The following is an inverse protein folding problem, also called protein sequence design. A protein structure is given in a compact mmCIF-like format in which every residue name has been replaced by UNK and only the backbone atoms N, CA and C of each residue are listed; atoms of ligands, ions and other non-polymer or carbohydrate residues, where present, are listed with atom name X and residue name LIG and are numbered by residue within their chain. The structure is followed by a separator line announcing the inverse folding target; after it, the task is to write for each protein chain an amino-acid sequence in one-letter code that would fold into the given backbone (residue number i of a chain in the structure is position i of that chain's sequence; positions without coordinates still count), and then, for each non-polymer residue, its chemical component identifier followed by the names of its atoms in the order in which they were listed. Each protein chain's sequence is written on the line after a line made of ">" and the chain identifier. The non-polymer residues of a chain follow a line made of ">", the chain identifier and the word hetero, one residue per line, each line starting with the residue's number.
data_IF_425702937273
#
_entry.id   IF_425702937273
#
_cell.length_a   1.000
_cell.length_b   1.000
_cell.length_c   1.000
_cell.angle_alpha   90.00
_cell.angle_beta   90.00
_cell.angle_gamma   90.00
#
_symmetry.space_group_name_H-M   'P 1'
#
loop_
_entity.id
_entity.type
_entity.pdbx_description
1 polymer ?
#
# COMPACT_ATOMS: atom_id res chain seq x y z
N UNK A 1 20.97 -11.67 -0.53
CA UNK A 1 19.19 -12.28 -1.24
C UNK A 1 18.18 -10.81 -1.14
N UNK A 2 17.62 -10.46 -0.29
CA UNK A 2 17.35 -9.06 0.25
C UNK A 2 17.43 -8.02 -0.33
N UNK A 3 18.84 -7.45 -0.36
CA UNK A 3 19.22 -6.30 -1.06
C UNK A 3 18.61 -6.23 -2.44
N UNK A 4 19.31 -7.64 -2.99
CA UNK A 4 18.78 -7.63 -4.55
C UNK A 4 17.29 -7.41 -4.99
N UNK A 5 16.28 -7.76 -4.10
CA UNK A 5 14.60 -7.84 -4.10
C UNK A 5 14.25 -6.49 -3.84
N UNK A 6 15.18 -5.67 -3.09
CA UNK A 6 14.93 -4.40 -3.09
C UNK A 6 15.02 -3.58 -4.87
N UNK A 7 16.41 -3.58 -4.88
CA UNK A 7 17.10 -2.79 -5.78
C UNK A 7 15.69 -3.34 -6.95
N UNK A 8 15.88 -4.36 -7.61
CA UNK A 8 14.66 -4.81 -8.35
C UNK A 8 13.28 -4.18 -7.91
N UNK A 9 13.08 -4.23 -7.47
CA UNK A 9 11.14 -3.52 -6.55
C UNK A 9 11.63 -2.28 -6.73
N UNK A 10 12.71 -1.05 -6.23
CA UNK A 10 12.59 -0.04 -6.38
C UNK A 10 12.72 0.40 -8.31
N UNK A 11 13.28 -0.52 -8.93
CA UNK A 11 13.68 -0.05 -10.49
C UNK A 11 12.33 -0.38 -11.45
N UNK A 12 11.68 -1.52 -10.62
CA UNK A 12 10.29 -1.80 -11.30
C UNK A 12 9.28 -0.48 -11.45
N UNK A 13 9.20 0.00 -9.69
CA UNK A 13 7.99 0.78 -8.78
C UNK A 13 8.97 2.14 -10.12
N UNK A 14 10.10 2.76 -9.99
CA UNK A 14 10.45 4.21 -11.10
C UNK A 14 9.87 3.68 -12.67
N UNK A 15 10.43 2.44 -12.89
CA UNK A 15 9.53 2.29 -14.53
C UNK A 15 8.51 2.49 -14.73
N UNK A 16 7.51 2.00 -13.36
CA UNK A 16 5.75 1.83 -13.84
C UNK A 16 5.69 3.55 -13.10
N UNK A 17 6.10 4.03 -12.49
CA UNK A 17 5.71 5.43 -11.92
C UNK A 17 5.73 6.51 -13.24
N UNK A 18 7.01 6.26 -13.77
CA UNK A 18 6.96 7.32 -15.41
C UNK A 18 5.96 6.91 -16.08
N UNK A 19 5.63 5.90 -16.49
CA UNK A 19 4.70 5.29 -17.46
C UNK A 19 2.96 5.73 -17.23
N UNK A 20 2.83 5.82 -15.65
CA UNK A 20 1.44 6.49 -14.88
C UNK A 20 1.81 7.52 -15.48
N UNK A 21 2.86 8.51 -14.96
CA UNK A 21 2.82 9.90 -15.39
C UNK A 21 2.63 10.38 -16.84
N UNK A 22 3.20 9.74 -17.85
CA UNK A 22 3.40 10.05 -19.40
C UNK A 22 1.82 9.49 -19.79
N UNK A 23 1.29 9.01 -19.24
CA UNK A 23 -0.62 8.87 -19.85
C UNK A 23 -1.42 9.52 -18.77
N UNK A 24 -0.63 9.93 -17.40
CA UNK A 24 -1.71 10.65 -16.82
C UNK A 24 -1.29 12.31 -17.74
N UNK A 25 -0.16 12.82 -18.31
CA UNK A 25 0.04 13.57 -18.92
C UNK A 25 -0.52 14.08 -19.95
N UNK A 26 -0.82 12.92 -20.93
CA UNK A 26 -1.68 12.74 -22.48
C UNK A 26 -3.04 12.85 -22.06
N UNK A 27 -3.65 12.40 -21.14
CA UNK A 27 -4.97 12.13 -20.81
C UNK A 27 -5.29 13.22 -19.32
N UNK A 28 -5.41 14.67 -19.50
CA UNK A 28 -5.89 15.31 -18.45
C UNK A 28 -7.22 15.21 -17.94
N UNK A 29 -7.95 13.97 -17.66
CA UNK A 29 -9.59 13.42 -17.24
C UNK A 29 -9.10 13.53 -15.87
N UNK A 30 -10.29 14.11 -15.40
CA UNK A 30 -10.36 13.77 -13.90
C UNK A 30 -10.85 12.37 -13.07
N UNK A 31 -10.37 12.00 -12.96
CA UNK A 31 -11.02 10.09 -12.17
C UNK A 31 -9.55 9.33 -12.18
N UNK A 32 -8.59 10.19 -12.65
CA UNK A 32 -7.51 8.67 -12.22
C UNK A 32 -7.38 7.48 -13.11
N UNK A 33 -6.88 6.47 -12.26
CA UNK A 33 -6.88 4.64 -12.87
C UNK A 33 -7.53 4.48 -13.80
N UNK A 34 -9.38 4.75 -13.14
CA UNK A 34 -10.09 4.18 -13.46
C UNK A 34 -10.45 4.21 -14.88
N UNK A 35 -10.44 6.13 -15.15
CA UNK A 35 -10.63 6.57 -16.33
C UNK A 35 -9.29 6.47 -17.52
N UNK A 36 -8.45 6.16 -17.17
CA UNK A 36 -7.32 6.26 -17.83
C UNK A 36 -7.65 4.38 -18.74
N UNK A 37 -8.56 3.74 -17.79
CA UNK A 37 -8.18 2.39 -18.46
C UNK A 37 -9.81 2.10 -19.48
N UNK A 38 -10.84 3.04 -18.79
CA UNK A 38 -12.19 3.08 -19.24
C UNK A 38 -12.00 3.69 -21.12
N UNK A 39 -10.72 4.91 -21.62
CA UNK A 39 -10.80 5.11 -22.33
C UNK A 39 -9.73 4.14 -23.33
N UNK A 40 -8.91 3.51 -22.74
CA UNK A 40 -7.85 2.65 -23.37
C UNK A 40 -8.46 1.13 -23.95
N UNK A 41 -9.64 0.83 -22.89
CA UNK A 41 -10.07 -0.57 -23.17
C UNK A 41 -11.56 -0.74 -23.33
N UNK A 42 -11.66 -0.04 -22.65
CA UNK A 42 -13.57 0.31 -23.23
C UNK A 42 -14.26 0.38 -21.24
N UNK A 43 -15.25 0.37 -21.21
CA UNK A 43 -16.58 0.99 -20.26
C UNK A 43 -16.68 0.20 -19.10
N UNK A 44 -16.45 -1.32 -19.89
CA UNK A 44 -16.80 -2.95 -18.76
C UNK A 44 -15.36 -2.78 -18.22
N UNK A 45 -14.13 -2.72 -18.87
CA UNK A 45 -12.78 -2.99 -18.29
C UNK A 45 -12.89 -1.85 -17.25
N UNK A 46 -12.88 -0.26 -17.74
CA UNK A 46 -12.91 0.55 -16.70
C UNK A 46 -13.75 0.52 -14.96
N UNK A 47 -15.19 -0.39 -15.07
CA UNK A 47 -16.03 -0.65 -14.32
C UNK A 47 -15.16 -1.74 -12.89
N UNK A 48 -14.84 -2.54 -13.65
CA UNK A 48 -14.15 -3.85 -12.84
C UNK A 48 -12.91 -2.98 -12.43
N UNK A 49 -11.72 -2.31 -12.83
CA UNK A 49 -10.50 -1.83 -12.57
C UNK A 49 -11.10 -0.93 -11.12
N UNK A 50 -12.26 0.13 -11.33
CA UNK A 50 -12.60 0.71 -10.11
C UNK A 50 -13.36 -0.05 -9.25
N UNK A 51 -14.32 -1.81 -9.46
CA UNK A 51 -14.75 -2.58 -8.54
C UNK A 51 -13.68 -2.76 -7.78
N UNK A 52 -12.35 -3.49 -8.53
CA UNK A 52 -11.24 -4.34 -7.80
C UNK A 52 -11.09 -3.21 -6.69
N UNK A 53 -10.03 -1.55 -6.98
CA UNK A 53 -9.77 -1.11 -6.25
C UNK A 53 -10.52 -0.81 -4.79
N UNK A 54 -11.76 -0.78 -4.79
CA UNK A 54 -12.61 -0.62 -3.98
C UNK A 54 -12.53 -1.61 -3.10
N UNK A 55 -13.46 -2.65 -3.49
CA UNK A 55 -13.84 -3.91 -2.51
C UNK A 55 -12.20 -4.68 -2.33
N UNK A 56 -11.17 -4.49 -3.14
CA UNK A 56 -9.99 -5.54 -2.60
C UNK A 56 -8.90 -4.82 -2.18
N UNK A 57 -8.39 -3.92 -3.25
CA UNK A 57 -7.09 -3.23 -3.00
C UNK A 57 -7.54 -2.14 -2.08
N UNK A 58 -8.51 -1.60 -1.85
CA UNK A 58 -8.91 -0.67 -0.43
C UNK A 58 -8.42 -1.48 0.95
N UNK A 59 -9.47 -2.51 1.08
CA UNK A 59 -9.56 -2.99 2.69
C UNK A 59 -8.30 -3.91 2.20
N UNK A 60 -7.53 -4.81 1.59
CA UNK A 60 -6.38 -5.44 1.50
C UNK A 60 -5.26 -4.51 2.01
N UNK A 61 -5.31 -3.16 2.14
CA UNK A 61 -4.22 -2.21 2.36
C UNK A 61 -4.29 -1.55 4.13
N UNK A 62 -5.52 -1.76 4.29
CA UNK A 62 -5.92 -1.96 6.05
C UNK A 62 -5.99 -2.78 6.70
N UNK A 63 -6.13 -3.83 5.61
CA UNK A 63 -5.57 -5.48 6.66
C UNK A 63 -4.28 -5.37 6.77
N UNK A 64 -3.56 -4.95 5.91
CA UNK A 64 -1.96 -5.90 5.81
C UNK A 64 -1.60 -4.82 6.74
N UNK A 65 -1.55 -3.71 6.98
CA UNK A 65 -1.11 -2.38 8.03
C UNK A 65 -1.50 -2.71 9.56
N UNK A 66 -2.59 -2.75 9.63
CA UNK A 66 -3.63 -3.40 10.48
C UNK A 66 -2.93 -4.73 11.49
N UNK A 67 -2.80 -5.45 10.22
CA UNK A 67 -2.44 -7.20 10.99
C UNK A 67 -0.70 -6.94 11.47
N UNK A 68 0.03 -6.13 10.48
CA UNK A 68 1.45 -5.40 10.96
C UNK A 68 1.74 -4.97 12.50
N UNK A 69 0.87 -4.24 12.31
CA UNK A 69 0.99 -3.43 13.68
C UNK A 69 0.41 -4.16 14.73
N UNK A 70 -0.75 -5.08 14.34
CA UNK A 70 -0.86 -6.07 15.47
C UNK A 70 0.00 -6.86 15.80
N UNK A 71 0.98 -7.44 15.19
CA UNK A 71 2.26 -8.64 15.66
C UNK A 71 3.01 -7.66 16.02
N UNK A 72 3.46 -6.39 15.69
CA UNK A 72 4.28 -5.47 16.45
C UNK A 72 3.86 -5.10 17.67
N UNK A 73 2.96 -5.20 18.16
CA UNK A 73 1.82 -4.93 19.70
C UNK A 73 2.27 -6.31 20.40
N UNK A 74 1.88 -7.38 19.87
CA UNK A 74 2.11 -8.58 20.72
C UNK A 74 3.76 -8.77 20.38
N UNK A 75 4.54 -8.49 19.82
CA UNK A 75 5.94 -8.79 20.53
C UNK A 75 6.72 -7.09 21.28
N UNK A 76 5.90 -5.96 21.10
CA UNK A 76 6.07 -5.18 22.26
C UNK A 76 5.92 -5.29 23.62
N UNK A 77 4.67 -5.69 23.41
CA UNK A 77 4.32 -6.35 25.16
C UNK A 77 4.70 -7.48 25.77
N UNK A 78 6.03 -8.49 25.47
CA UNK A 78 6.46 -9.26 25.59
C UNK A 78 8.11 -9.34 25.91
N UNK A 79 8.52 -7.53 25.18
CA UNK A 79 9.49 -7.18 25.55
C UNK A 79 10.48 -6.60 26.91
N UNK A 80 11.16 -7.81 27.75
CA UNK A 80 11.69 -7.41 28.65
C UNK A 80 11.63 -5.33 29.09
N UNK A 81 11.95 -4.81 28.28
CA UNK A 81 12.25 -3.40 28.23
C UNK A 81 11.02 -3.12 28.73
N UNK A 82 9.91 -2.90 28.02
CA UNK A 82 8.66 -2.66 27.67
C UNK A 82 7.96 -2.99 29.06
N UNK A 83 8.12 -3.88 29.41
CA UNK A 83 7.36 -4.28 31.07
C UNK A 83 8.52 -3.56 32.17
N UNK A 84 9.29 -3.77 31.87
CA UNK A 84 10.80 -2.71 32.92
C UNK A 84 10.07 -1.70 33.10
N UNK A 85 9.67 -0.80 32.14
CA UNK A 85 9.27 0.18 31.91
C UNK A 85 8.03 0.88 32.80
N UNK A 86 7.21 0.06 32.29
CA UNK A 86 5.92 -0.02 33.06
C UNK A 86 5.65 -0.35 34.67
N UNK A 87 6.65 -1.15 34.97
CA UNK A 87 6.87 -1.18 36.22
C UNK A 87 7.39 -0.02 37.10
N UNK A 88 8.49 0.60 36.68
CA UNK A 88 8.62 2.12 36.73
C UNK A 88 7.92 3.06 37.24
N UNK A 89 7.24 3.30 35.54
CA UNK A 89 5.76 3.99 36.19
C UNK A 89 4.85 3.88 37.40
N UNK A 90 5.02 3.07 37.99
CA UNK A 90 3.96 2.41 38.77
C UNK A 90 4.45 3.08 40.22
N UNK A 91 5.68 2.94 40.30
CA UNK A 91 6.76 3.50 41.33
C UNK A 91 6.72 4.78 41.44
N UNK A 92 6.62 5.63 40.68
CA UNK A 92 6.43 7.23 40.75
C UNK A 92 5.37 7.85 40.63
#
# INVERSE_FOLDING_TARGET
>A
MAIIAWIFGGLITLTGGLTIVEIGAQMPYTGGLYVYIENLYGRICGFMAGWMQIIVYGPAIIASVAGFMSILMKNARKSPYFNAGMDRAKLT
#
